data_IF_507407495201
#
_entry.id   IF_507407495201
#
_cell.length_a   1.000
_cell.length_b   1.000
_cell.length_c   1.000
_cell.angle_alpha   90.00
_cell.angle_beta   90.00
_cell.angle_gamma   90.00
#
_symmetry.space_group_name_H-M   'P 1'
#
loop_
_entity.id
_entity.type
_entity.pdbx_description
1 polymer ?
#
# COMPACT_ATOMS: atom_id res chain seq x y z
N UNK A 1 -21.91 -5.02 4.77
CA UNK A 1 -21.37 -5.44 3.88
C UNK A 1 -22.28 -4.77 2.43
N UNK A 2 -22.17 -3.78 2.05
CA UNK A 2 -23.31 -3.34 0.80
C UNK A 2 -22.16 -3.22 -0.65
N UNK A 3 -22.55 -3.89 -1.75
CA UNK A 3 -21.45 -4.06 -2.82
C UNK A 3 -22.79 -3.44 -3.43
N UNK A 4 -21.71 -2.92 -5.16
CA UNK A 4 -21.98 -2.12 -6.00
C UNK A 4 -21.85 -2.98 -7.04
N UNK A 5 -22.76 -3.65 -7.41
CA UNK A 5 -22.37 -4.84 -8.74
C UNK A 5 -22.89 -3.99 -10.16
N UNK A 6 -21.97 -4.15 -10.61
CA UNK A 6 -21.86 -3.94 -12.13
C UNK A 6 -21.05 -4.35 -12.97
N UNK A 7 -21.30 -5.44 -13.93
CA UNK A 7 -19.99 -6.59 -14.20
C UNK A 7 -18.72 -5.67 -15.44
N UNK A 8 -20.10 -4.79 -16.32
CA UNK A 8 -19.18 -3.93 -17.22
C UNK A 8 -17.78 -3.08 -16.69
N UNK A 9 -18.00 -2.85 -15.80
CA UNK A 9 -17.08 -2.36 -15.19
C UNK A 9 -15.93 -2.54 -13.75
N UNK A 10 -16.72 -3.46 -13.34
CA UNK A 10 -15.74 -4.47 -12.12
C UNK A 10 -15.48 -6.01 -12.47
N UNK A 11 -16.14 -6.39 -13.65
CA UNK A 11 -15.55 -7.69 -14.26
C UNK A 11 -13.93 -7.61 -14.73
N UNK A 12 -13.27 -7.19 -14.23
CA UNK A 12 -12.11 -7.01 -15.06
C UNK A 12 -10.75 -8.13 -14.26
N UNK A 13 -9.48 -8.52 -15.33
CA UNK A 13 -8.75 -9.09 -14.69
C UNK A 13 -7.67 -8.26 -13.68
N UNK A 14 -7.95 -7.32 -13.14
CA UNK A 14 -7.07 -6.12 -12.31
C UNK A 14 -8.19 -5.22 -11.51
N UNK A 15 -7.71 -4.62 -10.31
CA UNK A 15 -8.79 -4.15 -9.72
C UNK A 15 -8.71 -2.37 -10.33
N UNK A 16 -7.61 -1.96 -10.75
CA UNK A 16 -7.64 -0.62 -11.72
C UNK A 16 -6.22 -0.89 -12.66
N UNK A 17 -5.96 -0.07 -13.81
CA UNK A 17 -5.00 0.16 -14.62
C UNK A 17 -5.89 -0.04 -15.86
N UNK A 18 -7.10 -0.01 -16.05
CA UNK A 18 -7.87 -0.36 -16.87
C UNK A 18 -8.24 1.25 -18.01
N UNK A 19 -8.20 1.28 -18.83
CA UNK A 19 -8.17 2.58 -19.88
C UNK A 19 -9.65 3.08 -19.52
N UNK A 20 -10.76 2.75 -18.84
CA UNK A 20 -11.78 3.58 -18.65
C UNK A 20 -11.86 3.78 -16.82
N UNK A 21 -10.81 3.13 -16.72
CA UNK A 21 -11.05 3.82 -14.57
C UNK A 21 -11.37 5.11 -14.41
N UNK A 22 -11.67 6.33 -15.17
CA UNK A 22 -12.14 7.59 -14.95
C UNK A 22 -13.91 7.28 -14.80
N UNK A 23 -14.23 6.58 -15.83
CA UNK A 23 -16.25 6.34 -15.74
C UNK A 23 -15.98 5.20 -14.55
N UNK A 24 -15.30 4.26 -14.40
CA UNK A 24 -15.39 3.11 -13.73
C UNK A 24 -15.73 3.44 -12.22
N UNK A 25 -14.63 4.74 -11.43
CA UNK A 25 -14.30 5.56 -10.26
C UNK A 25 -15.02 6.28 -10.25
N UNK A 26 -15.41 7.35 -10.81
CA UNK A 26 -16.73 7.89 -11.40
C UNK A 26 -18.17 7.45 -11.03
N UNK A 27 -18.45 6.45 -11.51
CA UNK A 27 -19.52 5.89 -11.54
C UNK A 27 -19.66 4.99 -10.13
N UNK A 28 -18.61 4.43 -9.56
CA UNK A 28 -18.95 4.18 -7.67
C UNK A 28 -18.79 5.17 -7.41
N UNK A 29 -17.84 6.17 -7.07
CA UNK A 29 -18.08 7.43 -6.58
C UNK A 29 -19.77 7.91 -6.17
N UNK A 30 -20.37 8.23 -7.34
CA UNK A 30 -22.01 8.51 -7.60
C UNK A 30 -22.70 7.28 -6.84
N UNK A 31 -22.50 6.13 -6.77
CA UNK A 31 -23.38 5.35 -6.71
C UNK A 31 -23.36 5.06 -5.15
N UNK A 32 -21.99 4.99 -4.35
CA UNK A 32 -22.11 5.14 -3.11
C UNK A 32 -23.25 6.12 -2.51
N UNK A 33 -23.10 7.65 -2.90
CA UNK A 33 -24.37 8.49 -2.32
C UNK A 33 -25.20 8.27 -3.13
N UNK A 34 -25.64 7.58 -4.01
CA UNK A 34 -27.36 7.44 -5.05
C UNK A 34 -27.59 6.18 -3.89
N UNK A 35 -26.68 5.40 -3.01
CA UNK A 35 -27.45 3.92 -2.42
C UNK A 35 -27.99 4.87 -1.05
N UNK A 36 -27.67 5.88 -0.28
CA UNK A 36 -27.64 6.34 1.07
C UNK A 36 -29.28 6.28 0.96
N UNK A 37 -30.35 7.52 -0.05
CA UNK A 37 -31.43 6.86 0.50
C UNK A 37 -32.52 5.58 0.58
N UNK A 38 -31.66 4.88 -0.63
CA UNK A 38 -32.21 3.66 -1.33
C UNK A 38 -32.46 2.51 -0.28
N UNK A 39 -30.86 2.67 0.80
CA UNK A 39 -31.04 1.51 2.29
C UNK A 39 -31.71 2.51 2.97
N UNK A 40 -32.03 3.27 3.61
CA UNK A 40 -32.37 4.47 4.64
C UNK A 40 -31.66 4.82 5.40
N UNK A 41 -29.86 5.25 4.81
CA UNK A 41 -29.22 4.97 5.94
C UNK A 41 -28.27 6.67 5.40
N UNK A 42 -28.47 7.37 6.18
CA UNK A 42 -27.25 8.56 5.95
C UNK A 42 -26.60 8.48 7.14
N UNK A 43 -24.96 8.33 6.84
CA UNK A 43 -24.26 8.58 8.15
C UNK A 43 -23.57 9.63 8.13
N UNK A 44 -23.00 9.97 9.88
CA UNK A 44 -22.83 10.99 10.16
C UNK A 44 -21.15 11.21 8.91
N UNK A 45 -20.82 10.41 9.02
CA UNK A 45 -19.35 10.35 8.34
C UNK A 45 -19.01 9.39 7.41
N UNK A 46 -18.56 9.74 5.65
CA UNK A 46 -18.75 9.23 4.83
C UNK A 46 -16.70 8.83 4.67
N UNK A 47 -15.80 8.14 5.06
CA UNK A 47 -14.69 7.57 4.65
C UNK A 47 -14.18 7.57 3.98
N UNK A 48 -13.97 8.11 2.63
CA UNK A 48 -13.19 7.75 1.44
C UNK A 48 -11.80 7.52 1.58
N UNK A 49 -11.31 6.42 0.66
CA UNK A 49 -10.02 6.33 0.31
C UNK A 49 -8.91 5.54 -0.72
N UNK A 50 -8.16 6.76 -0.98
CA UNK A 50 -7.50 6.61 -2.23
C UNK A 50 -8.23 7.17 -3.59
N UNK A 51 -7.45 7.78 -4.73
CA UNK A 51 -7.72 8.76 -5.65
C UNK A 51 -9.02 7.52 -6.46
N UNK A 52 -9.50 6.43 -6.28
CA UNK A 52 -10.67 5.63 -6.45
C UNK A 52 -11.96 5.95 -5.56
N UNK A 53 -11.99 6.06 -4.34
CA UNK A 53 -13.20 6.47 -3.84
C UNK A 53 -13.03 8.57 -3.97
N UNK A 54 -12.13 9.27 -4.25
CA UNK A 54 -11.79 10.66 -4.53
C UNK A 54 -12.68 11.91 -4.98
N UNK A 55 -13.59 10.83 -5.11
CA UNK A 55 -15.18 11.93 -5.97
C UNK A 55 -16.16 11.53 -5.18
N UNK A 56 -16.03 10.80 -3.74
CA UNK A 56 -16.83 10.81 -2.89
C UNK A 56 -17.21 12.42 -2.50
N UNK A 57 -15.99 12.80 -1.83
CA UNK A 57 -16.29 14.11 -1.37
C UNK A 57 -16.34 15.13 -2.16
N UNK A 58 -15.97 15.34 -3.14
CA UNK A 58 -16.46 16.07 -4.37
C UNK A 58 -17.43 16.15 -4.87
N UNK A 59 -18.06 14.95 -5.16
CA UNK A 59 -19.87 14.89 -5.46
C UNK A 59 -20.52 15.22 -4.07
N UNK A 60 -20.36 14.59 -2.88
CA UNK A 60 -21.09 15.35 -1.79
C UNK A 60 -20.84 16.71 -1.63
N UNK A 61 -20.06 17.76 -1.99
CA UNK A 61 -19.57 19.06 -1.82
C UNK A 61 -20.69 19.61 -2.78
N UNK A 62 -20.17 19.32 -4.33
CA UNK A 62 -20.61 20.00 -5.67
C UNK A 62 -22.35 20.08 -6.14
N UNK A 63 -22.43 18.38 -5.73
CA UNK A 63 -24.23 18.18 -6.17
C UNK A 63 -25.49 17.52 -5.16
N UNK A 64 -24.72 16.71 -4.39
CA UNK A 64 -25.35 16.45 -2.71
C UNK A 64 -25.86 17.40 -1.51
N UNK A 65 -24.74 18.18 -1.10
CA UNK A 65 -25.05 18.19 -0.07
C UNK A 65 -26.27 19.43 0.22
N UNK A 66 -27.25 19.58 -0.79
CA UNK A 66 -28.37 20.45 -0.63
C UNK A 66 -29.76 19.85 -0.63
N UNK A 67 -29.22 18.71 -0.89
CA UNK A 67 -30.21 17.33 -0.70
C UNK A 67 -30.79 16.55 0.36
N UNK A 68 -32.06 16.71 0.82
CA UNK A 68 -32.37 15.75 2.06
C UNK A 68 -31.33 15.24 2.44
N UNK A 69 -31.11 14.91 3.72
CA UNK A 69 -30.31 13.84 4.22
C UNK A 69 -28.45 14.21 4.27
N UNK A 70 -28.21 14.44 2.84
CA UNK A 70 -26.82 15.11 2.85
C UNK A 70 -26.51 16.17 3.42
N UNK A 71 -26.80 16.94 3.94
CA UNK A 71 -26.36 18.46 4.47
C UNK A 71 -25.27 18.14 5.75
N UNK A 72 -25.88 16.92 6.61
CA UNK A 72 -25.05 17.27 7.89
C UNK A 72 -23.67 16.19 7.74
N UNK A 73 -23.78 15.25 6.51
CA UNK A 73 -22.70 13.93 6.56
C UNK A 73 -21.46 14.83 6.38
N UNK A 74 -20.24 14.30 6.92
CA UNK A 74 -18.80 14.75 6.84
C UNK A 74 -18.23 13.85 6.18
N UNK A 75 -16.78 14.30 5.95
CA UNK A 75 -16.10 13.51 5.34
C UNK A 75 -14.36 13.39 5.56
N UNK A 76 -14.20 12.26 5.79
CA UNK A 76 -12.58 11.75 5.97
C UNK A 76 -12.12 11.45 4.19
N UNK A 77 -11.00 11.71 3.85
CA UNK A 77 -10.43 11.34 2.77
C UNK A 77 -9.07 10.88 3.14
N UNK A 78 -8.80 9.39 2.95
CA UNK A 78 -6.95 8.65 3.71
C UNK A 78 -6.68 8.41 2.19
N UNK A 79 -5.03 8.97 2.06
CA UNK A 79 -4.08 8.95 1.80
C UNK A 79 -2.95 7.79 1.77
N UNK A 80 -3.06 6.50 1.01
CA UNK A 80 -2.59 5.65 1.30
C UNK A 80 -0.84 5.43 0.88
N UNK A 81 -1.61 5.59 -0.18
CA UNK A 81 -0.22 6.52 -1.27
C UNK A 81 -0.11 7.60 -2.50
N UNK A 82 0.57 8.53 -2.19
CA UNK A 82 0.45 9.81 -2.65
C UNK A 82 0.69 9.66 -4.34
N UNK A 83 1.37 8.57 -4.62
CA UNK A 83 2.08 8.48 -6.20
C UNK A 83 0.26 8.26 -6.98
N UNK A 84 -0.40 7.71 -6.53
CA UNK A 84 -1.29 7.24 -7.35
C UNK A 84 -2.64 8.46 -7.39
N UNK A 85 -2.82 9.45 -7.90
CA UNK A 85 -3.52 10.60 -7.90
C UNK A 85 -4.90 10.70 -8.71
N UNK A 86 -4.91 9.92 -9.32
CA UNK A 86 -5.82 9.72 -10.71
C UNK A 86 -6.22 11.07 -11.41
N UNK A 87 -4.94 11.03 -12.20
CA UNK A 87 -4.56 12.05 -13.08
C UNK A 87 -5.44 12.07 -14.74
N UNK A 88 -6.44 13.31 -15.48
CA UNK A 88 -7.13 12.87 -16.48
C UNK A 88 -7.11 13.89 -17.13
N UNK A 89 -7.09 13.86 -17.97
CA UNK A 89 -7.54 14.87 -19.21
C UNK A 89 -8.83 16.13 -18.84
N UNK A 90 -8.96 17.17 -19.31
CA UNK A 90 -9.77 18.29 -18.50
C UNK A 90 -10.71 18.03 -19.86
N UNK A 91 -10.84 17.13 -20.89
CA UNK A 91 -12.26 17.16 -21.71
C UNK A 91 -13.03 16.77 -20.96
N UNK A 92 -12.84 15.56 -20.29
CA UNK A 92 -13.81 14.17 -19.95
C UNK A 92 -14.44 14.97 -18.30
N UNK A 93 -14.14 16.35 -17.92
CA UNK A 93 -14.73 17.11 -16.64
C UNK A 93 -16.44 16.87 -16.86
N UNK A 94 -16.85 17.19 -17.71
CA UNK A 94 -18.21 17.38 -17.88
C UNK A 94 -19.21 16.05 -18.44
N UNK A 95 -18.17 15.51 -19.54
CA UNK A 95 -18.66 13.96 -19.73
C UNK A 95 -18.66 12.58 -19.52
N UNK A 96 -17.96 12.69 -18.56
CA UNK A 96 -17.29 11.57 -17.29
C UNK A 96 -17.72 11.75 -15.97
N UNK A 97 -17.22 12.65 -15.20
CA UNK A 97 -16.95 13.60 -13.85
C UNK A 97 -18.56 14.11 -14.18
N UNK A 98 -19.07 14.64 -14.45
CA UNK A 98 -20.46 15.42 -14.70
C UNK A 98 -20.68 16.18 -13.74
N UNK A 99 -19.19 17.39 -13.82
CA UNK A 99 -19.15 18.29 -13.14
C UNK A 99 -18.97 20.18 -13.90
N UNK A 100 -19.49 20.83 -13.34
CA UNK A 100 -19.64 21.48 -14.20
C UNK A 100 -18.64 22.67 -14.32
N UNK A 101 -18.27 23.18 -15.53
CA UNK A 101 -16.62 24.17 -15.68
C UNK A 101 -16.60 24.80 -14.66
N UNK A 102 -17.42 25.64 -14.37
CA UNK A 102 -17.48 26.80 -13.17
C UNK A 102 -16.92 26.34 -12.04
N UNK A 103 -16.89 24.75 -11.83
CA UNK A 103 -16.13 24.08 -10.67
C UNK A 103 -14.95 23.49 -11.00
N UNK A 104 -14.47 23.17 -12.13
CA UNK A 104 -13.16 22.97 -12.76
C UNK A 104 -12.21 23.05 -11.42
N UNK A 105 -12.04 23.90 -11.41
CA UNK A 105 -10.90 25.08 -10.53
C UNK A 105 -10.77 23.66 -9.03
N UNK A 106 -11.65 22.60 -8.88
CA UNK A 106 -11.83 21.89 -7.78
C UNK A 106 -10.75 20.60 -8.04
N UNK A 107 -10.41 20.19 -8.96
CA UNK A 107 -10.02 19.55 -10.12
C UNK A 107 -8.61 19.56 -10.70
N UNK A 108 -8.67 20.77 -11.24
CA UNK A 108 -7.96 21.26 -12.22
C UNK A 108 -6.72 21.59 -11.07
N UNK A 109 -5.61 20.58 -11.28
CA UNK A 109 -4.21 21.42 -10.79
C UNK A 109 -3.19 20.74 -12.11
N UNK A 110 -1.75 21.36 -12.22
CA UNK A 110 -0.88 21.24 -12.94
C UNK A 110 -1.46 21.10 -14.72
N UNK A 111 -2.52 21.67 -15.08
CA UNK A 111 -3.04 21.13 -16.22
C UNK A 111 -3.92 20.09 -16.64
N UNK A 112 -4.05 19.32 -15.99
CA UNK A 112 -5.07 18.10 -15.77
C UNK A 112 -6.01 18.02 -14.51
N UNK A 113 -6.84 17.10 -14.72
CA UNK A 113 -7.70 17.01 -13.22
C UNK A 113 -7.31 16.14 -12.60
N UNK A 114 -6.91 16.12 -11.37
CA UNK A 114 -6.82 15.74 -10.66
C UNK A 114 -7.27 15.28 -9.63
N UNK A 115 -8.05 13.79 -9.41
CA UNK A 115 -9.01 13.54 -8.84
C UNK A 115 -8.44 13.50 -7.14
N UNK A 116 -7.51 12.99 -6.74
CA UNK A 116 -7.05 13.56 -5.34
C UNK A 116 -6.94 14.92 -4.73
N UNK A 117 -6.56 15.62 -5.61
CA UNK A 117 -6.47 17.15 -5.32
C UNK A 117 -7.74 17.52 -5.09
N UNK A 118 -8.55 16.76 -5.66
CA UNK A 118 -10.30 17.24 -5.56
C UNK A 118 -11.08 16.52 -4.40
N UNK A 119 -10.35 15.83 -3.82
CA UNK A 119 -10.47 14.69 -2.38
C UNK A 119 -9.98 15.90 -1.26
N UNK A 120 -8.83 16.19 -1.44
CA UNK A 120 -7.49 17.01 -0.62
C UNK A 120 -8.73 18.35 -0.50
N UNK A 121 -9.27 18.92 -1.13
CA UNK A 121 -9.93 20.42 -0.96
C UNK A 121 -11.17 20.21 -0.74
N UNK A 122 -12.02 19.49 -1.19
CA UNK A 122 -13.58 19.16 -0.69
C UNK A 122 -13.90 18.43 0.86
N UNK A 123 -12.70 17.30 1.37
CA UNK A 123 -13.09 16.52 2.62
C UNK A 123 -12.75 17.65 3.58
N UNK A 124 -13.48 16.94 4.39
CA UNK A 124 -13.11 17.97 6.03
C UNK A 124 -12.11 17.65 6.58
N UNK A 125 -11.79 16.50 6.83
CA UNK A 125 -10.25 15.73 7.22
C UNK A 125 -9.67 15.04 6.29
N UNK A 126 -8.40 15.08 6.09
CA UNK A 126 -7.75 14.10 5.58
C UNK A 126 -6.14 13.35 6.08
N UNK A 127 -6.21 12.27 5.60
CA UNK A 127 -5.64 11.54 6.74
C UNK A 127 -4.14 10.66 5.74
N UNK A 128 -3.48 10.30 6.27
CA UNK A 128 -2.28 9.38 5.60
C UNK A 128 -2.14 8.55 6.65
N UNK A 129 -1.48 7.75 6.40
CA UNK A 129 -1.35 6.06 7.28
C UNK A 129 0.08 6.11 7.64
N UNK A 130 1.19 7.29 8.07
CA UNK A 130 1.43 7.71 9.50
C UNK A 130 1.84 8.98 9.73
N UNK A 131 2.21 9.20 11.08
CA UNK A 131 2.57 10.63 11.31
C UNK A 131 3.62 11.05 10.59
N UNK A 132 4.93 10.53 10.49
CA UNK A 132 6.50 10.51 10.00
C UNK A 132 6.19 10.98 8.00
N UNK A 133 4.79 10.36 7.18
CA UNK A 133 4.16 10.28 6.01
C UNK A 133 3.67 11.60 5.87
N UNK A 134 2.72 12.13 6.69
CA UNK A 134 2.02 13.03 6.95
C UNK A 134 3.41 14.52 7.03
N UNK A 135 4.05 14.24 7.31
CA UNK A 135 4.74 15.60 7.18
C UNK A 135 5.89 15.29 6.11
N UNK A 136 6.23 14.17 5.50
CA UNK A 136 6.82 13.81 4.36
C UNK A 136 6.26 14.64 2.80
N UNK A 137 4.83 14.30 2.75
CA UNK A 137 3.92 14.34 1.65
C UNK A 137 3.98 16.17 1.90
N UNK A 138 4.15 16.88 2.51
CA UNK A 138 4.37 18.10 2.41
C UNK A 138 6.15 18.66 1.95
N UNK A 139 6.90 17.80 1.80
CA UNK A 139 7.90 17.79 1.29
C UNK A 139 7.55 17.51 -0.32
N UNK A 140 8.49 18.79 -1.47
CA UNK A 140 8.19 18.29 -3.15
C UNK A 140 8.64 16.97 -3.63
N UNK A 141 9.74 16.47 -2.87
CA UNK A 141 10.23 15.60 -3.27
C UNK A 141 9.42 14.22 -2.75
N UNK A 142 8.23 14.04 -1.72
CA UNK A 142 7.29 13.23 -1.58
C UNK A 142 6.26 13.14 -2.15
N UNK A 143 5.71 14.63 -2.80
CA UNK A 143 4.29 14.47 -2.89
C UNK A 143 3.98 14.64 -4.37
N UNK A 144 4.48 13.83 -5.10
CA UNK A 144 4.60 13.84 -6.67
C UNK A 144 4.00 15.39 -7.18
N UNK A 145 4.41 16.23 -6.33
CA UNK A 145 3.46 17.78 -6.72
C UNK A 145 2.60 17.90 -6.24
N UNK A 146 2.27 17.61 -5.45
CA UNK A 146 0.95 17.74 -4.60
C UNK A 146 1.14 18.55 -3.02
N UNK A 147 2.46 19.02 -2.86
CA UNK A 147 2.85 19.67 -1.48
C UNK A 147 1.99 21.26 -1.91
N UNK A 148 2.12 21.78 -2.51
CA UNK A 148 1.64 23.10 -2.53
C UNK A 148 -0.36 23.40 -2.05
N UNK A 149 -1.10 22.06 -2.57
CA UNK A 149 -2.56 21.58 -2.34
C UNK A 149 -2.23 21.23 -0.89
N UNK A 150 -0.92 20.31 0.03
CA UNK A 150 -1.08 19.38 1.28
C UNK A 150 -0.56 21.09 2.23
N UNK A 151 0.72 22.08 1.82
CA UNK A 151 0.44 23.12 2.85
C UNK A 151 -0.38 24.22 3.29
N UNK A 152 -1.38 24.16 1.78
CA UNK A 152 -2.46 25.09 1.51
C UNK A 152 -3.81 24.52 2.82
N UNK A 153 -3.37 22.87 2.60
CA UNK A 153 -5.03 22.78 3.58
C UNK A 153 -4.30 21.76 5.02
N UNK A 154 -2.59 21.86 5.59
CA UNK A 154 -2.13 21.20 6.18
C UNK A 154 -3.17 21.02 7.59
N UNK A 155 -3.82 22.35 7.87
CA UNK A 155 -4.60 22.45 9.25
C UNK A 155 -5.90 21.25 9.38
N UNK A 156 -6.29 20.53 8.28
CA UNK A 156 -6.96 19.13 8.18
C UNK A 156 -5.68 17.94 8.05
N UNK A 157 -5.12 18.06 7.43
CA UNK A 157 -4.14 16.82 7.45
C UNK A 157 -3.63 16.30 9.04
N UNK A 158 -3.51 15.14 8.72
CA UNK A 158 -3.95 13.72 10.10
C UNK A 158 -2.47 12.67 9.74
N UNK A 159 -1.74 12.43 10.47
CA UNK A 159 -1.33 11.06 10.24
C UNK A 159 -1.34 10.49 11.28
N UNK A 160 -1.60 8.89 10.79
CA UNK A 160 -2.36 8.09 11.82
C UNK A 160 -1.58 6.75 11.15
N UNK A 161 -0.87 5.90 12.06
CA UNK A 161 -0.44 4.69 12.08
C UNK A 161 -1.08 3.38 11.39
N UNK A 162 -1.43 2.69 10.62
CA UNK A 162 -1.93 1.44 9.96
C UNK A 162 -1.61 0.55 11.20
N UNK A 163 -2.38 -0.33 11.43
CA UNK A 163 -2.08 -1.90 12.55
C UNK A 163 -1.78 -2.85 11.65
N UNK A 164 -1.71 -3.63 12.19
CA UNK A 164 -2.02 -4.85 11.51
C UNK A 164 -2.72 -6.00 11.78
N UNK A 165 -3.04 -7.05 11.16
CA UNK A 165 -4.46 -8.22 11.68
C UNK A 165 -3.74 -9.15 12.41
N UNK A 166 -3.83 -8.79 14.16
CA UNK A 166 -3.24 -9.45 15.29
C UNK A 166 -3.57 -10.76 15.17
N UNK A 167 -4.73 -11.32 14.72
CA UNK A 167 -5.34 -12.83 14.62
C UNK A 167 -4.64 -13.32 13.62
N UNK A 168 -4.36 -12.68 12.60
CA UNK A 168 -3.96 -13.59 11.24
C UNK A 168 -2.78 -13.43 11.45
N UNK A 169 -2.01 -12.48 11.22
CA UNK A 169 -0.51 -12.33 11.93
C UNK A 169 -0.26 -12.77 13.47
N UNK A 170 0.13 -13.99 13.60
CA UNK A 170 -0.23 -14.49 15.29
C UNK A 170 0.80 -16.02 15.27
N UNK A 171 2.36 -15.59 15.62
CA UNK A 171 3.10 -16.82 15.43
C UNK A 171 2.53 -17.81 16.66
N UNK A 172 1.89 -17.60 17.46
CA UNK A 172 0.96 -19.03 18.00
C UNK A 172 -0.04 -19.73 17.12
N UNK A 173 -0.43 -18.82 16.55
CA UNK A 173 -1.66 -19.79 16.40
C UNK A 173 -2.07 -20.03 14.75
N UNK A 174 -0.82 -19.20 13.52
CA UNK A 174 -0.60 -19.14 12.10
C UNK A 174 -0.45 -20.94 11.64
N UNK A 175 -1.76 -20.91 10.97
CA UNK A 175 -1.22 -22.21 10.00
C UNK A 175 -0.29 -22.57 9.18
N UNK A 176 0.30 -21.27 8.67
CA UNK A 176 1.43 -21.38 7.53
C UNK A 176 2.66 -21.28 8.06
N UNK A 177 2.91 -21.80 9.25
CA UNK A 177 4.35 -21.43 9.95
C UNK A 177 4.56 -23.42 10.71
N UNK A 178 6.17 -23.67 10.26
CA UNK A 178 6.07 -24.77 10.27
C UNK A 178 5.92 -25.43 12.28
N UNK A 179 6.07 -24.43 12.87
CA UNK A 179 5.86 -24.83 14.53
C UNK A 179 5.56 -23.17 15.57
N UNK A 180 4.49 -23.20 15.81
CA UNK A 180 3.90 -22.49 16.62
C UNK A 180 4.96 -21.96 17.69
N UNK A 181 4.94 -20.41 17.92
CA UNK A 181 5.94 -20.10 19.19
C UNK A 181 4.93 -18.54 19.81
N UNK A 182 5.66 -18.50 21.02
CA UNK A 182 5.22 -17.29 21.70
C UNK A 182 5.84 -16.63 21.84
N UNK A 183 6.09 -15.57 22.79
CA UNK A 183 7.50 -14.98 23.26
C UNK A 183 8.13 -15.67 24.84
N UNK A 184 7.31 -16.65 25.41
CA UNK A 184 7.72 -17.53 26.13
C UNK A 184 8.58 -19.05 25.37
N UNK A 185 8.16 -19.17 23.98
CA UNK A 185 8.53 -20.29 23.88
C UNK A 185 9.43 -19.68 22.34
N UNK A 186 9.81 -18.84 22.09
CA UNK A 186 10.12 -18.07 21.12
C UNK A 186 11.73 -18.43 20.39
N UNK A 187 12.44 -19.44 21.13
CA UNK A 187 13.43 -20.70 20.88
C UNK A 187 12.91 -21.52 19.54
N UNK A 188 11.22 -21.73 19.63
CA UNK A 188 11.12 -22.21 18.38
C UNK A 188 11.15 -22.29 17.36
N UNK A 189 11.46 -20.51 16.82
CA UNK A 189 11.70 -19.65 16.03
C UNK A 189 12.37 -20.58 15.01
N UNK A 190 13.78 -21.00 15.44
CA UNK A 190 14.79 -21.77 14.95
C UNK A 190 14.26 -22.86 14.43
N UNK A 191 13.01 -23.43 14.34
CA UNK A 191 12.51 -24.58 13.62
C UNK A 191 11.64 -24.62 12.25
N UNK A 192 11.56 -22.95 12.08
CA UNK A 192 10.48 -22.22 11.19
C UNK A 192 11.66 -21.93 10.38
N UNK A 193 12.85 -21.69 10.95
CA UNK A 193 14.28 -21.13 9.94
C UNK A 193 14.69 -22.43 9.09
N UNK A 194 14.81 -23.45 9.97
CA UNK A 194 15.15 -24.74 9.35
C UNK A 194 14.36 -25.03 8.39
N UNK A 195 13.48 -24.72 8.43
CA UNK A 195 12.00 -25.20 7.77
C UNK A 195 12.22 -24.53 6.40
N UNK A 196 12.19 -23.33 6.54
CA UNK A 196 12.27 -22.54 5.13
C UNK A 196 13.39 -22.95 4.73
N UNK A 197 14.53 -22.86 5.25
CA UNK A 197 16.32 -23.31 4.57
C UNK A 197 15.96 -24.67 3.67
N UNK A 198 15.32 -25.62 4.55
CA UNK A 198 15.01 -26.85 3.95
C UNK A 198 13.75 -26.81 2.27
N UNK A 199 12.66 -26.04 2.72
CA UNK A 199 11.63 -25.44 1.84
C UNK A 199 12.05 -24.98 0.73
N UNK A 200 13.40 -23.97 0.69
CA UNK A 200 14.02 -23.18 -0.47
C UNK A 200 15.23 -23.66 -0.69
N UNK A 201 15.92 -24.82 -0.60
CA UNK A 201 16.91 -25.40 -1.02
C UNK A 201 18.49 -24.86 -0.35
N UNK A 202 18.55 -23.98 0.89
CA UNK A 202 19.27 -23.53 1.28
C UNK A 202 20.09 -24.51 2.25
N UNK A 203 21.02 -24.64 2.69
CA UNK A 203 21.94 -25.08 3.51
C UNK A 203 21.24 -24.82 4.85
N UNK A 204 20.70 -25.94 5.76
CA UNK A 204 19.89 -25.73 6.88
C UNK A 204 21.36 -25.24 7.76
N UNK A 205 21.41 -24.20 8.77
CA UNK A 205 22.37 -24.10 9.73
C UNK A 205 21.41 -22.99 10.70
N UNK A 206 21.03 -23.33 11.80
CA UNK A 206 20.34 -22.14 12.83
C UNK A 206 21.18 -21.42 12.84
N UNK A 207 22.45 -21.05 12.81
CA UNK A 207 23.80 -19.90 13.77
C UNK A 207 24.34 -18.88 12.45
N UNK A 208 23.92 -19.04 10.83
CA UNK A 208 23.90 -18.24 9.74
C UNK A 208 22.87 -17.37 10.16
N UNK A 209 23.25 -16.15 9.74
CA UNK A 209 21.85 -15.22 9.90
C UNK A 209 21.34 -15.55 8.42
N UNK A 210 19.93 -15.19 8.55
CA UNK A 210 18.63 -15.18 6.99
C UNK A 210 18.31 -14.20 7.47
N UNK A 211 18.05 -13.66 6.27
CA UNK A 211 18.07 -12.22 5.77
C UNK A 211 16.64 -12.38 5.17
N UNK A 212 15.19 -12.20 5.59
CA UNK A 212 14.41 -11.97 4.79
C UNK A 212 13.81 -10.70 3.87
N UNK A 213 13.64 -10.58 2.42
CA UNK A 213 12.56 -9.54 1.41
C UNK A 213 11.28 -10.12 1.22
N UNK A 214 10.31 -9.53 1.76
CA UNK A 214 8.88 -9.59 0.80
C UNK A 214 8.56 -8.21 0.45
N UNK A 215 8.46 -8.14 -0.80
CA UNK A 215 7.75 -6.87 -1.60
C UNK A 215 7.76 -6.83 -3.05
N UNK A 216 6.55 -5.43 -3.54
CA UNK A 216 6.73 -5.65 -4.76
C UNK A 216 7.70 -5.36 -5.38
N UNK A 217 8.30 -5.62 -6.31
CA UNK A 217 9.86 -5.52 -7.20
C UNK A 217 9.33 -4.04 -8.03
N UNK A 218 9.38 -2.82 -6.86
CA UNK A 218 9.34 -1.71 -8.07
C UNK A 218 10.30 -0.62 -7.30
N UNK A 219 10.89 0.11 -8.05
CA UNK A 219 11.78 1.31 -8.01
C UNK A 219 11.52 1.97 -6.57
N UNK A 220 10.21 2.29 -6.63
CA UNK A 220 9.84 2.80 -4.61
C UNK A 220 10.49 1.95 -3.56
N UNK A 221 10.80 0.66 -3.57
CA UNK A 221 10.93 -0.46 -2.57
C UNK A 221 12.55 -0.45 -2.60
N UNK A 222 13.37 0.80 -3.40
CA UNK A 222 14.72 0.56 -3.03
C UNK A 222 15.63 -0.70 -3.63
N UNK A 223 14.83 -1.46 -4.59
CA UNK A 223 15.65 -2.62 -5.20
C UNK A 223 17.33 -2.28 -5.69
N UNK A 224 17.21 -0.75 -6.47
CA UNK A 224 18.68 -0.60 -6.81
C UNK A 224 19.91 -0.08 -5.69
N UNK A 225 18.91 0.07 -4.69
CA UNK A 225 20.12 0.09 -3.17
C UNK A 225 20.80 -0.91 -3.00
N UNK A 226 20.17 -2.32 -3.54
CA UNK A 226 20.83 -3.50 -3.02
C UNK A 226 22.01 -3.60 -3.92
N UNK A 227 21.67 -3.41 -5.30
CA UNK A 227 22.39 -4.01 -6.49
C UNK A 227 24.29 -3.84 -5.99
N UNK A 228 24.18 -2.36 -5.61
CA UNK A 228 25.54 -2.11 -5.58
C UNK A 228 26.44 -3.13 -4.47
N UNK A 229 25.89 -3.08 -3.73
CA UNK A 229 26.28 -3.47 -2.10
C UNK A 229 25.99 -5.72 -2.41
N UNK A 230 25.41 -6.18 -2.66
CA UNK A 230 24.89 -7.60 -2.72
C UNK A 230 26.03 -8.40 -3.26
N UNK A 231 27.14 -7.94 -3.65
CA UNK A 231 28.46 -8.91 -3.72
C UNK A 231 29.28 -8.67 -2.40
N UNK A 232 28.98 -7.85 -1.91
CA UNK A 232 29.95 -7.72 -0.51
C UNK A 232 28.88 -8.43 0.79
N UNK A 233 27.42 -8.54 0.65
CA UNK A 233 26.94 -9.03 1.28
C UNK A 233 26.69 -10.64 0.82
N UNK A 234 26.80 -10.99 -0.11
CA UNK A 234 27.41 -12.57 -0.42
C UNK A 234 28.94 -12.93 -0.31
N UNK A 235 29.35 -12.08 0.16
CA UNK A 235 30.93 -12.63 0.82
C UNK A 235 30.65 -12.82 2.71
N UNK A 236 29.93 -12.27 3.23
CA UNK A 236 29.68 -12.56 4.37
C UNK A 236 29.19 -13.87 4.89
N UNK A 237 29.01 -14.25 5.83
CA UNK A 237 28.36 -15.58 6.34
C UNK A 237 27.09 -15.28 6.83
N UNK A 238 26.37 -14.96 5.83
CA UNK A 238 24.83 -14.53 5.31
C UNK A 238 23.94 -15.70 4.47
N UNK A 239 22.59 -15.81 4.94
CA UNK A 239 22.08 -16.22 3.64
C UNK A 239 20.88 -15.17 3.75
N UNK A 240 20.01 -15.35 2.24
CA UNK A 240 18.84 -14.39 1.75
C UNK A 240 17.59 -14.71 1.32
N UNK A 241 16.37 -14.44 1.27
CA UNK A 241 15.16 -14.98 0.89
C UNK A 241 14.63 -13.66 0.28
N UNK A 242 14.20 -13.74 -0.92
CA UNK A 242 13.00 -12.68 -1.55
C UNK A 242 12.02 -13.47 -2.18
N UNK A 243 11.27 -12.67 -1.38
CA UNK A 243 9.91 -12.87 -1.99
C UNK A 243 8.95 -12.07 -2.91
N UNK A 244 8.79 -12.21 -3.68
CA UNK A 244 7.70 -10.75 -4.72
C UNK A 244 7.89 -10.74 -6.20
N UNK A 245 7.32 -9.92 -6.98
CA UNK A 245 6.99 -9.67 -8.25
C UNK A 245 7.02 -8.35 -8.39
N UNK A 246 7.10 -8.38 -9.81
CA UNK A 246 6.88 -6.06 -10.58
C UNK A 246 7.61 -6.26 -11.71
N UNK A 247 8.77 -5.07 -11.54
CA UNK A 247 9.43 -4.73 -12.98
C UNK A 247 10.16 -5.76 -13.36
N UNK A 248 10.33 -6.11 -14.45
CA UNK A 248 11.14 -7.25 -15.10
C UNK A 248 12.40 -6.78 -14.83
N UNK A 249 12.75 -5.72 -14.96
CA UNK A 249 14.19 -5.45 -14.27
C UNK A 249 14.46 -6.20 -13.32
N UNK A 250 13.83 -5.86 -11.90
CA UNK A 250 14.42 -6.25 -10.36
C UNK A 250 14.25 -7.77 -10.18
N UNK A 251 13.50 -8.21 -11.20
CA UNK A 251 12.66 -9.60 -11.43
C UNK A 251 14.26 -10.23 -11.82
N UNK A 252 14.81 -9.87 -12.80
CA UNK A 252 15.63 -10.57 -13.81
C UNK A 252 17.00 -10.13 -12.35
N UNK A 253 17.12 -9.21 -12.13
CA UNK A 253 18.46 -8.97 -10.80
C UNK A 253 18.05 -10.24 -9.80
N UNK A 254 16.87 -10.56 -9.47
CA UNK A 254 17.21 -11.42 -8.37
C UNK A 254 17.23 -12.78 -8.82
N UNK A 255 16.17 -13.22 -10.11
CA UNK A 255 16.86 -14.50 -10.64
C UNK A 255 18.45 -14.62 -10.81
N UNK A 256 19.00 -13.79 -11.24
CA UNK A 256 20.93 -13.38 -11.52
C UNK A 256 21.50 -13.84 -10.18
N UNK A 257 21.02 -13.13 -9.14
CA UNK A 257 21.39 -13.24 -7.74
C UNK A 257 21.04 -14.74 -7.35
N UNK A 258 20.37 -15.29 -7.17
CA UNK A 258 19.20 -17.03 -7.28
C UNK A 258 20.73 -17.45 -7.68
N UNK A 259 21.10 -17.53 -9.08
CA UNK A 259 21.98 -18.30 -9.78
C UNK A 259 23.35 -18.28 -8.93
N UNK A 260 23.80 -16.97 -9.01
CA UNK A 260 25.22 -16.65 -8.94
C UNK A 260 25.67 -17.15 -7.10
N UNK A 261 24.67 -16.88 -6.54
CA UNK A 261 25.09 -17.18 -5.41
C UNK A 261 23.90 -18.44 -4.59
N UNK A 262 23.73 -19.23 -5.29
CA UNK A 262 22.14 -20.54 -5.16
C UNK A 262 22.67 -21.61 -3.92
N UNK A 263 24.14 -21.09 -3.02
CA UNK A 263 23.74 -22.04 -1.97
C UNK A 263 23.80 -20.74 -0.96
N UNK A 264 23.36 -19.32 -1.27
CA UNK A 264 22.83 -18.57 -0.05
C UNK A 264 22.37 -17.73 -0.39
N UNK A 265 21.37 -17.39 -1.77
CA UNK A 265 20.32 -16.86 -2.08
C UNK A 265 19.29 -17.72 -2.18
N UNK A 266 18.09 -16.87 -2.15
CA UNK A 266 17.15 -17.50 -3.10
C UNK A 266 16.18 -16.31 -3.73
N UNK A 267 15.46 -16.37 -4.79
CA UNK A 267 14.32 -15.77 -5.00
C UNK A 267 13.28 -16.31 -5.54
N UNK A 268 12.01 -15.91 -4.88
CA UNK A 268 10.72 -16.63 -5.25
C UNK A 268 9.96 -15.50 -5.87
N UNK A 269 9.92 -15.61 -7.37
CA UNK A 269 8.73 -14.66 -8.09
C UNK A 269 7.88 -14.80 -8.00
N UNK A 270 6.93 -14.40 -7.26
CA UNK A 270 5.51 -14.58 -7.04
C UNK A 270 5.10 -13.91 -5.92
N UNK A 271 3.37 -13.63 -6.23
CA UNK A 271 3.11 -13.32 -4.87
C UNK A 271 2.44 -15.06 -4.07
N UNK A 272 2.90 -14.67 -2.67
CA UNK A 272 2.75 -16.02 -1.86
C UNK A 272 2.18 -15.56 -0.22
N UNK A 273 1.17 -15.04 0.03
CA UNK A 273 1.48 -15.15 1.45
C UNK A 273 1.57 -16.32 2.56
N UNK A 274 1.01 -17.09 2.16
CA UNK A 274 1.70 -18.66 3.24
C UNK A 274 3.51 -18.53 3.02
N UNK A 275 3.91 -18.33 2.06
CA UNK A 275 5.56 -17.71 1.94
C UNK A 275 6.10 -17.06 2.89
N UNK A 276 5.58 -15.65 2.69
CA UNK A 276 5.46 -14.71 3.42
C UNK A 276 5.58 -14.69 4.69
N UNK A 277 4.47 -15.33 5.18
CA UNK A 277 4.04 -15.76 6.91
C UNK A 277 5.59 -16.77 7.30
N UNK A 278 6.13 -17.65 6.17
CA UNK A 278 7.14 -18.63 7.01
C UNK A 278 8.46 -17.82 6.84
N UNK A 279 8.94 -16.58 5.66
CA UNK A 279 9.68 -15.75 6.25
C UNK A 279 10.28 -14.90 7.19
N UNK A 280 8.57 -14.14 7.26
CA UNK A 280 8.36 -13.92 8.60
C UNK A 280 9.12 -14.20 10.16
N UNK A 281 8.05 -16.03 9.55
CA UNK A 281 8.67 -16.87 11.20
C UNK A 281 9.99 -16.85 11.20
N UNK A 282 10.69 -17.24 10.30
CA UNK A 282 11.54 -17.84 9.70
C UNK A 282 13.16 -16.94 9.65
N UNK A 283 13.06 -15.86 9.06
CA UNK A 283 14.30 -14.88 9.03
C UNK A 283 14.73 -14.70 10.11
N UNK A 284 15.93 -14.12 10.41
CA UNK A 284 16.52 -13.65 11.22
C UNK A 284 16.08 -12.21 11.17
N UNK A 285 16.52 -11.36 10.28
CA UNK A 285 16.52 -10.01 9.96
C UNK A 285 15.42 -9.53 8.62
N UNK A 286 14.65 -8.46 8.46
CA UNK A 286 14.04 -8.84 7.59
C UNK A 286 14.03 -6.98 7.45
N UNK A 287 14.35 -7.08 5.37
CA UNK A 287 15.24 -6.14 5.00
C UNK A 287 14.13 -5.34 3.77
N UNK A 288 14.05 -3.79 4.37
CA UNK A 288 13.23 -3.11 3.73
C UNK A 288 13.93 -1.46 3.10
N UNK A 289 14.67 -1.42 2.31
CA UNK A 289 15.64 -0.39 2.04
C UNK A 289 14.63 0.23 1.04
N UNK A 290 13.26 0.66 1.48
CA UNK A 290 12.38 1.23 0.89
C UNK A 290 12.93 2.80 0.35
N UNK A 291 13.15 3.12 -0.09
CA UNK A 291 12.88 5.05 -0.47
C UNK A 291 11.76 6.09 -0.19
N UNK A 292 10.20 5.69 -0.28
CA UNK A 292 9.65 5.94 0.31
C UNK A 292 8.78 4.74 0.71
N UNK A 293 8.19 4.79 1.95
CA UNK A 293 7.25 3.43 2.55
C UNK A 293 6.36 4.85 3.63
N UNK A 294 5.18 4.48 2.56
CA UNK A 294 3.82 5.14 3.70
C UNK A 294 3.57 5.13 5.22
N UNK A 295 3.81 3.52 5.24
CA UNK A 295 3.48 3.50 6.63
C UNK A 295 4.68 1.91 6.79
N UNK A 296 4.64 1.22 5.78
CA UNK A 296 5.54 0.10 6.16
C UNK A 296 4.84 -1.18 7.26
N UNK A 297 3.82 -1.99 6.55
CA UNK A 297 3.46 -3.15 7.26
C UNK A 297 4.44 -3.98 7.39
N UNK A 298 4.80 -4.36 6.24
CA UNK A 298 5.65 -5.42 6.63
C UNK A 298 6.78 -5.55 7.71
N UNK A 299 7.49 -4.45 8.02
CA UNK A 299 7.96 -3.83 9.33
C UNK A 299 7.69 -4.18 10.56
N UNK A 300 6.21 -4.38 10.75
CA UNK A 300 5.30 -4.20 11.87
C UNK A 300 5.09 -6.10 12.24
N UNK A 301 4.49 -6.35 10.41
CA UNK A 301 4.72 -8.13 10.57
C UNK A 301 5.96 -8.58 10.76
N UNK A 302 7.16 -8.12 10.84
CA UNK A 302 7.96 -9.03 10.75
C UNK A 302 8.68 -9.02 12.14
N UNK A 303 8.49 -7.61 13.26
CA UNK A 303 8.31 -7.74 14.37
C UNK A 303 7.53 -8.44 15.20
N UNK A 304 5.81 -8.56 14.80
CA UNK A 304 5.39 -9.77 15.55
C UNK A 304 5.55 -10.74 15.51
N UNK A 305 6.76 -11.22 14.22
CA UNK A 305 7.21 -12.36 14.20
C UNK A 305 8.02 -12.60 14.89
N UNK A 306 8.72 -11.65 15.54
CA UNK A 306 10.15 -11.33 16.13
C UNK A 306 11.31 -11.17 15.23
N UNK A 307 11.47 -10.96 14.10
CA UNK A 307 12.02 -10.96 13.41
C UNK A 307 12.54 -9.83 12.88
N UNK A 308 13.95 -9.00 13.05
CA UNK A 308 14.07 -7.39 13.36
C UNK A 308 13.99 -7.32 11.94
N UNK A 309 13.55 -6.01 11.92
CA UNK A 309 13.32 -4.92 10.65
C UNK A 309 14.81 -4.38 10.41
N UNK A 310 15.32 -4.43 9.30
CA UNK A 310 16.26 -3.38 8.03
C UNK A 310 15.79 -2.39 7.93
N UNK A 311 15.44 -1.26 7.83
CA UNK A 311 14.64 0.01 7.66
C UNK A 311 15.13 0.89 6.81
N UNK A 312 14.87 1.82 5.38
CA UNK A 312 15.34 3.36 5.78
C UNK A 312 14.26 4.05 6.58
N UNK A 313 14.85 4.96 7.15
CA UNK A 313 14.00 5.89 7.81
C UNK A 313 13.27 6.88 7.04
N UNK A 314 11.66 6.30 6.29
CA UNK A 314 10.78 6.80 5.86
C UNK A 314 9.48 6.27 6.23
N UNK A 315 8.39 7.08 5.83
CA UNK A 315 7.04 6.61 6.70
C UNK A 315 6.69 6.70 7.77
#
# INVERSE_FOLDING_TARGET
>A
YYLIDNEQYFKRGGTYGEYDDAERFAYFSKAVLELLPQIDFFPDIIHANDWHTALVPVYLDTQYRSLPGYGSIKTVFSIHNIEFQGKYDRNILESVFGIYPSQESILEFDGCLNLMKGAIECANIVTTVSETYAKEILNPYFSFGLHPILEARQYKLRGIVNGIDTEVFDPETDPNIKTNYSLKTRGNKRFDKLALQEELGLTQDPDVPLIGLVTRLTPQKGIDLLEPVMDELMRENVQMVVLGSGYAEYENYFKYCDYAYHDKFRAVIKFSAPLAQQIYAGADLFLMPSKSEPCGLAQMIAMRYGTIPIVHTVG
#
